data_IF_926113428057
#
_entry.id   IF_926113428057
#
_cell.length_a   1.000
_cell.length_b   1.000
_cell.length_c   1.000
_cell.angle_alpha   90.00
_cell.angle_beta   90.00
_cell.angle_gamma   90.00
#
_symmetry.space_group_name_H-M   'P 1'
#
loop_
_entity.id
_entity.type
_entity.pdbx_description
1 polymer ?
#
# COMPACT_ATOMS: atom_id res chain seq x y z
N UNK A 1 -12.98 28.23 10.86
CA UNK A 1 -11.79 28.09 10.13
C UNK A 1 -10.94 27.11 11.25
N UNK A 2 -10.93 26.28 10.82
CA UNK A 2 -9.90 25.11 11.94
C UNK A 2 -8.64 25.43 11.56
N UNK A 3 -8.20 25.49 12.28
CA UNK A 3 -6.20 25.49 12.19
C UNK A 3 -6.24 24.32 11.55
N UNK A 4 -5.69 24.33 10.39
CA UNK A 4 -4.62 23.11 10.00
C UNK A 4 -3.17 23.03 10.78
N UNK A 5 -3.35 21.81 11.76
CA UNK A 5 -1.99 21.70 12.37
C UNK A 5 -1.05 21.39 11.42
N UNK A 6 -0.59 22.41 10.77
CA UNK A 6 0.64 21.94 9.79
C UNK A 6 1.89 21.74 10.74
N UNK A 7 2.58 20.26 10.17
CA UNK A 7 3.23 19.31 10.47
C UNK A 7 5.09 20.04 10.74
N UNK A 8 5.42 19.63 11.80
CA UNK A 8 6.81 20.23 11.66
C UNK A 8 7.74 19.90 10.53
N UNK A 9 8.41 21.37 10.14
CA UNK A 9 9.04 21.49 9.12
C UNK A 9 10.24 20.00 8.60
N UNK A 10 10.82 19.28 9.50
CA UNK A 10 11.19 17.63 9.44
C UNK A 10 10.37 16.89 9.66
N UNK A 11 9.34 17.15 8.86
CA UNK A 11 8.33 16.50 8.44
C UNK A 11 7.66 16.19 7.34
N UNK A 12 8.19 17.22 6.83
CA UNK A 12 7.83 18.39 5.05
C UNK A 12 8.52 18.12 3.97
N UNK A 13 9.80 16.72 4.40
CA UNK A 13 10.77 16.22 3.46
C UNK A 13 10.32 15.29 3.04
N UNK A 14 9.92 15.14 1.76
CA UNK A 14 9.37 14.23 0.44
C UNK A 14 8.19 13.58 0.71
N UNK A 15 6.70 14.13 0.76
CA UNK A 15 5.69 13.38 0.50
C UNK A 15 6.22 12.48 -0.81
N UNK A 16 6.04 11.45 -1.34
CA UNK A 16 6.15 10.86 -2.54
C UNK A 16 5.40 11.26 -3.11
N UNK A 17 5.29 12.16 -4.12
CA UNK A 17 4.36 12.30 -5.01
C UNK A 17 4.05 11.36 -6.03
N UNK A 18 2.89 10.70 -5.41
CA UNK A 18 2.44 9.65 -5.87
C UNK A 18 1.21 9.65 -7.02
N UNK A 19 0.85 10.86 -6.89
CA UNK A 19 -0.37 12.12 -7.60
C UNK A 19 0.98 12.12 -8.91
N UNK A 20 2.13 12.35 -8.88
CA UNK A 20 3.03 12.86 -9.76
C UNK A 20 3.87 11.17 -10.77
N UNK A 21 3.83 10.09 -10.21
CA UNK A 21 3.43 8.93 -11.01
C UNK A 21 2.99 8.74 -11.99
N UNK A 22 4.06 8.42 -13.30
CA UNK A 22 3.82 8.20 -14.93
C UNK A 22 2.48 7.73 -14.71
N UNK A 23 2.18 6.37 -13.64
CA UNK A 23 0.64 5.56 -13.95
C UNK A 23 -0.21 5.46 -12.84
N UNK A 24 -0.20 6.98 -11.72
CA UNK A 24 -1.02 7.37 -10.60
C UNK A 24 -2.27 6.61 -10.84
N UNK A 25 -3.21 6.95 -11.82
CA UNK A 25 -4.52 7.07 -12.76
C UNK A 25 -4.32 5.68 -13.24
N UNK A 26 -3.57 4.78 -13.46
CA UNK A 26 -3.43 3.60 -13.96
C UNK A 26 -4.77 2.98 -13.90
N UNK A 27 -5.81 2.55 -15.36
CA UNK A 27 -6.94 1.82 -14.97
C UNK A 27 -6.13 0.10 -15.66
N UNK A 28 -6.83 -0.27 -14.73
CA UNK A 28 -6.45 -2.18 -14.92
C UNK A 28 -7.35 -2.98 -15.38
N UNK A 29 -7.00 -3.43 -16.78
CA UNK A 29 -8.05 -4.40 -17.08
C UNK A 29 -8.28 -5.79 -16.16
N UNK A 30 -9.34 -6.04 -16.39
CA UNK A 30 -9.71 -7.77 -15.76
C UNK A 30 -8.51 -8.91 -16.44
N UNK A 31 -7.61 -9.40 -15.27
CA UNK A 31 -6.78 -10.50 -15.65
C UNK A 31 -6.85 -11.26 -14.90
N UNK A 32 -7.53 -12.36 -14.84
CA UNK A 32 -7.67 -13.48 -13.90
C UNK A 32 -6.25 -14.46 -13.64
N UNK A 33 -5.90 -14.67 -14.86
CA UNK A 33 -4.54 -15.41 -15.25
C UNK A 33 -3.08 -14.69 -13.86
N UNK A 34 -3.27 -13.04 -14.47
CA UNK A 34 -2.08 -12.34 -13.39
C UNK A 34 -2.52 -12.27 -12.21
N UNK A 35 -3.58 -12.46 -11.51
CA UNK A 35 -4.50 -11.99 -10.70
C UNK A 35 -3.56 -13.59 -9.64
N UNK A 36 -4.29 -14.36 -10.32
CA UNK A 36 -3.98 -15.49 -9.76
C UNK A 36 -2.74 -15.77 -9.78
N UNK A 37 -1.90 -15.93 -10.59
CA UNK A 37 0.15 -15.64 -10.40
C UNK A 37 0.31 -14.74 -9.25
N UNK A 38 0.02 -13.58 -9.08
CA UNK A 38 0.19 -12.45 -8.12
C UNK A 38 -0.20 -13.16 -6.51
N UNK A 39 -1.09 -14.32 -6.52
CA UNK A 39 -1.76 -15.00 -5.42
C UNK A 39 -0.54 -16.05 -4.95
N UNK A 40 -0.42 -16.56 -6.22
CA UNK A 40 0.39 -17.86 -6.01
C UNK A 40 1.89 -17.20 -5.14
N UNK A 41 2.22 -16.17 -5.63
CA UNK A 41 3.80 -15.32 -5.08
C UNK A 41 3.33 -14.78 -3.86
N UNK A 42 2.18 -14.20 -3.78
CA UNK A 42 1.81 -14.08 -2.16
C UNK A 42 1.91 -14.82 -1.02
N UNK A 43 1.53 -16.22 -1.75
CA UNK A 43 1.52 -17.59 -0.47
C UNK A 43 2.88 -17.72 -0.51
N UNK A 44 3.83 -18.03 -1.36
CA UNK A 44 4.96 -18.64 -1.68
C UNK A 44 6.01 -17.53 -0.68
N UNK A 45 5.67 -16.00 -0.96
CA UNK A 45 6.69 -15.46 0.18
C UNK A 45 6.34 -15.90 1.63
N UNK A 46 5.10 -15.81 1.94
CA UNK A 46 4.54 -16.11 3.20
C UNK A 46 5.29 -17.06 3.92
N UNK A 47 5.58 -16.28 5.16
CA UNK A 47 6.52 -16.76 6.54
C UNK A 47 6.15 -16.31 7.49
N UNK A 48 7.24 -16.72 8.65
CA UNK A 48 7.08 -16.21 9.93
C UNK A 48 7.29 -14.62 10.35
N UNK A 49 7.87 -14.66 9.78
CA UNK A 49 8.57 -12.97 10.07
C UNK A 49 7.25 -12.04 9.59
N UNK A 50 7.32 -10.68 10.58
CA UNK A 50 6.45 -9.79 10.41
C UNK A 50 6.77 -9.12 8.85
N UNK A 51 7.90 -8.91 8.08
CA UNK A 51 7.76 -8.38 6.97
C UNK A 51 7.25 -9.41 5.95
N UNK A 52 7.83 -10.55 6.14
CA UNK A 52 7.33 -11.57 5.13
C UNK A 52 5.40 -11.72 5.01
N UNK A 53 5.15 -11.77 6.01
CA UNK A 53 3.53 -11.50 6.03
C UNK A 53 2.83 -9.78 5.96
N UNK A 54 3.77 -8.92 5.51
CA UNK A 54 4.06 -7.68 5.30
C UNK A 54 3.42 -7.83 3.60
N UNK A 55 4.85 -8.14 2.88
CA UNK A 55 4.64 -8.10 1.59
C UNK A 55 3.98 -9.57 0.93
N UNK A 56 3.52 -10.28 1.45
CA UNK A 56 2.64 -11.27 0.94
C UNK A 56 1.03 -10.40 1.21
N UNK A 57 0.78 -9.65 1.98
CA UNK A 57 -0.59 -9.05 1.90
C UNK A 57 -0.60 -7.75 1.32
N UNK A 58 0.62 -6.88 0.48
CA UNK A 58 0.80 -6.12 -0.38
C UNK A 58 0.25 -6.60 -1.77
N UNK A 59 1.26 -7.82 -1.87
CA UNK A 59 1.02 -8.63 -3.39
C UNK A 59 -0.40 -9.03 -3.16
N UNK A 60 -1.37 -9.67 -2.11
CA UNK A 60 -2.59 -10.16 -2.38
C UNK A 60 -3.32 -8.20 -2.64
N UNK A 61 -3.29 -7.18 -2.06
CA UNK A 61 -4.10 -6.02 -2.90
C UNK A 61 -3.72 -5.74 -3.95
N UNK A 62 -2.24 -5.87 -4.60
CA UNK A 62 -1.91 -5.77 -5.66
C UNK A 62 -2.74 -6.47 -6.48
N UNK A 63 -2.79 -7.76 -6.21
CA UNK A 63 -4.10 -8.94 -7.00
C UNK A 63 -5.44 -8.74 -7.33
N UNK A 64 -5.92 -7.63 -6.33
CA UNK A 64 -6.99 -7.05 -6.27
C UNK A 64 -7.39 -5.86 -7.64
N UNK A 65 -6.41 -5.17 -8.01
CA UNK A 65 -5.96 -4.18 -9.17
C UNK A 65 -6.69 -4.93 -10.26
N UNK A 66 -6.74 -6.44 -10.35
CA UNK A 66 -6.93 -6.98 -11.74
C UNK A 66 -8.12 -7.71 -11.19
N UNK A 67 -8.90 -7.49 -10.24
CA UNK A 67 -10.21 -8.05 -9.84
C UNK A 67 -11.08 -7.25 -10.69
N UNK A 68 -12.33 -7.29 -11.45
CA UNK A 68 -13.58 -6.08 -11.82
C UNK A 68 -14.26 -6.51 -10.32
N UNK A 69 -14.69 -6.64 -9.33
CA UNK A 69 -15.58 -7.15 -8.33
C UNK A 69 -14.85 -6.33 -7.18
N UNK A 70 -13.67 -5.84 -7.01
CA UNK A 70 -12.67 -5.52 -6.45
C UNK A 70 -12.75 -3.98 -6.73
N UNK A 71 -12.91 -2.89 -5.71
CA UNK A 71 -12.66 -1.42 -5.80
C UNK A 71 -11.13 -0.97 -5.34
N UNK A 72 -9.89 -1.19 -5.67
CA UNK A 72 -8.79 -0.54 -5.57
C UNK A 72 -7.72 -0.22 -6.44
N UNK A 73 -7.08 1.04 -5.84
CA UNK A 73 -6.17 1.92 -6.72
C UNK A 73 -5.07 2.21 -6.24
N UNK A 74 -4.08 1.73 -6.98
CA UNK A 74 -2.14 1.93 -7.09
C UNK A 74 -2.25 3.03 -5.53
N UNK A 75 -2.99 4.57 -5.92
CA UNK A 75 -2.93 5.00 -4.60
C UNK A 75 -3.19 4.10 -3.33
N UNK A 76 -4.43 3.64 -2.94
CA UNK A 76 -5.01 3.39 -1.99
C UNK A 76 -4.17 2.05 -1.50
N UNK A 77 -3.11 1.63 -2.20
CA UNK A 77 -2.44 0.39 -1.99
C UNK A 77 -0.93 1.60 -1.20
N UNK A 78 -0.79 2.24 -1.86
CA UNK A 78 0.85 3.08 -1.53
C UNK A 78 0.13 3.57 -0.47
N UNK A 79 -0.77 4.18 0.01
CA UNK A 79 -1.02 4.71 0.90
C UNK A 79 -1.17 3.84 2.31
N UNK A 80 -1.64 2.41 2.21
CA UNK A 80 -1.27 1.74 3.18
C UNK A 80 -0.50 1.52 3.41
N UNK A 81 0.79 1.01 2.50
CA UNK A 81 2.24 0.83 2.70
C UNK A 81 2.75 1.70 3.91
N UNK A 82 2.66 3.06 3.12
CA UNK A 82 3.14 4.13 3.34
C UNK A 82 2.79 4.36 5.54
N UNK A 83 1.63 4.19 5.50
CA UNK A 83 1.09 4.31 6.53
C UNK A 83 1.68 2.92 7.40
N UNK A 84 1.92 2.14 7.27
CA UNK A 84 2.25 1.03 8.06
C UNK A 84 3.80 1.29 8.24
N UNK A 85 4.60 1.78 7.30
CA UNK A 85 6.11 1.69 7.71
C UNK A 85 6.06 3.01 8.59
N UNK A 86 5.48 4.14 8.56
CA UNK A 86 5.04 5.45 9.21
C UNK A 86 5.07 4.64 11.26
N UNK A 87 3.95 4.09 10.72
CA UNK A 87 3.66 3.34 12.19
C UNK A 87 4.76 2.31 12.87
N UNK A 88 5.70 1.51 11.89
CA UNK A 88 6.80 0.96 12.60
C UNK A 88 7.79 1.28 13.03
N UNK A 89 8.54 2.99 12.02
CA UNK A 89 9.00 4.05 12.14
C UNK A 89 9.17 4.44 13.86
N UNK A 90 7.62 4.69 14.13
CA UNK A 90 6.83 5.46 15.47
C UNK A 90 7.11 4.50 16.60
N UNK A 91 7.15 3.20 16.37
CA UNK A 91 7.75 1.91 17.58
C UNK A 91 6.55 1.08 17.37
N UNK A 92 5.32 1.26 16.68
CA UNK A 92 4.52 0.21 16.68
C UNK A 92 2.85 1.10 17.15
N UNK A 93 1.64 0.88 17.25
CA UNK A 93 0.64 1.10 17.04
C UNK A 93 0.33 1.42 18.70
N UNK A 94 0.32 2.70 19.02
CA UNK A 94 0.19 3.14 20.92
C UNK A 94 -1.27 2.25 21.08
N UNK A 95 -1.36 1.55 21.86
CA UNK A 95 -2.51 1.37 22.49
C UNK A 95 -3.08 2.33 24.01
N UNK A 96 -3.62 3.33 23.37
CA UNK A 96 -4.22 3.82 24.74
C UNK A 96 -5.80 3.22 25.23
#
# INVERSE_FOLDING_TARGET
MSEDEELPEELQEDEPDWEMAPDSDAEFEPDAERREFLREIAEDVYGDSSESKQLSAILYRVSDLYDPDEDTSPEEIYLNVRHIMDIKAKGGLRKD
#
